data_IF_673967685105
#
_entry.id   IF_673967685105
#
_cell.length_a   1.000
_cell.length_b   1.000
_cell.length_c   1.000
_cell.angle_alpha   90.00
_cell.angle_beta   90.00
_cell.angle_gamma   90.00
#
_symmetry.space_group_name_H-M   'P 1'
#
loop_
_entity.id
_entity.type
_entity.pdbx_description
1 polymer ?
#
# COMPACT_ATOMS: atom_id res chain seq x y z
N UNK A 1 32.50 -16.86 -3.83
CA UNK A 1 31.97 -15.81 -5.00
C UNK A 1 30.93 -14.79 -5.20
N UNK A 2 31.44 -13.66 -5.34
CA UNK A 2 30.18 -12.48 -5.30
C UNK A 2 29.29 -12.28 -5.77
N UNK A 3 28.53 -12.89 -5.49
CA UNK A 3 26.98 -12.73 -6.46
C UNK A 3 26.74 -11.55 -6.79
N UNK A 4 26.25 -11.48 -8.01
CA UNK A 4 26.02 -10.16 -8.50
C UNK A 4 24.25 -10.22 -8.54
N UNK A 5 23.85 -8.87 -7.54
CA UNK A 5 22.46 -9.22 -7.45
C UNK A 5 21.86 -8.38 -6.31
N UNK A 6 20.41 -8.60 -6.13
CA UNK A 6 19.90 -8.69 -4.75
C UNK A 6 19.86 -9.42 -3.61
N UNK A 7 20.12 -9.29 -2.14
CA UNK A 7 20.01 -10.49 -1.61
C UNK A 7 18.31 -10.80 -1.54
N UNK A 8 17.89 -11.90 -1.45
CA UNK A 8 16.76 -12.47 -1.85
C UNK A 8 15.91 -12.07 -0.72
N UNK A 9 16.41 -12.87 0.55
CA UNK A 9 16.22 -12.21 2.24
C UNK A 9 15.72 -11.05 2.25
N UNK A 10 16.46 -10.04 2.18
CA UNK A 10 16.44 -9.04 2.66
C UNK A 10 14.88 -8.84 1.83
N UNK A 11 15.38 -8.69 0.22
CA UNK A 11 13.94 -8.23 -0.42
C UNK A 11 13.24 -9.16 -0.17
N UNK A 12 12.42 -10.19 0.08
CA UNK A 12 10.97 -10.41 1.05
C UNK A 12 10.70 -9.41 1.61
N UNK A 13 11.81 -9.52 3.09
CA UNK A 13 11.59 -8.70 4.18
C UNK A 13 10.91 -7.14 4.10
N UNK A 14 11.81 -6.50 2.68
CA UNK A 14 11.58 -5.22 2.17
C UNK A 14 10.32 -5.18 1.49
N UNK A 15 9.79 -6.28 0.55
CA UNK A 15 8.10 -6.40 0.35
C UNK A 15 7.24 -6.54 1.30
N UNK A 16 7.75 -7.18 2.20
CA UNK A 16 6.77 -7.48 3.61
C UNK A 16 6.76 -6.19 4.00
N UNK A 17 7.32 -5.37 4.34
CA UNK A 17 7.23 -4.29 4.89
C UNK A 17 6.73 -2.85 4.06
N UNK A 18 6.58 -3.40 2.80
CA UNK A 18 6.03 -1.99 1.93
C UNK A 18 4.49 -2.84 1.60
N UNK A 19 3.89 -4.15 1.93
CA UNK A 19 2.89 -4.52 1.96
C UNK A 19 2.39 -3.76 3.00
N UNK A 20 2.90 -4.36 4.52
CA UNK A 20 2.28 -3.50 5.73
C UNK A 20 2.43 -2.08 5.88
N UNK A 21 2.59 -1.50 4.86
CA UNK A 21 2.66 0.14 5.16
C UNK A 21 1.46 0.24 4.53
N UNK A 22 0.92 -0.42 3.41
CA UNK A 22 -0.20 -0.26 2.30
C UNK A 22 -1.43 -0.53 3.21
N UNK A 23 -1.35 -1.43 3.89
CA UNK A 23 -2.22 -2.22 5.23
C UNK A 23 -2.70 -1.07 6.31
N UNK A 24 -1.68 -0.35 6.81
CA UNK A 24 -1.67 1.02 7.78
C UNK A 24 -2.28 1.85 7.40
N UNK A 25 -2.03 2.17 5.75
CA UNK A 25 -2.17 3.52 5.42
C UNK A 25 -3.67 3.23 5.38
N UNK A 26 -4.50 2.42 4.89
CA UNK A 26 -5.74 1.59 5.10
C UNK A 26 -6.43 2.03 6.14
N UNK A 27 -5.72 1.47 7.13
CA UNK A 27 -6.81 1.26 8.48
C UNK A 27 -6.28 3.04 8.91
N UNK A 28 -5.80 3.81 8.75
CA UNK A 28 -5.80 5.07 9.05
C UNK A 28 -7.00 5.84 8.38
N UNK A 29 -6.90 5.68 7.30
CA UNK A 29 -7.84 6.06 6.35
C UNK A 29 -9.52 5.70 6.56
N UNK A 30 -9.65 4.57 6.95
CA UNK A 30 -10.39 4.09 7.74
C UNK A 30 -10.99 4.88 9.18
N UNK A 31 -10.51 4.69 9.80
CA UNK A 31 -10.26 5.39 11.20
C UNK A 31 -10.56 7.16 10.77
N UNK A 32 -10.38 7.64 10.06
CA UNK A 32 -10.18 8.93 9.68
C UNK A 32 -12.06 9.22 9.09
N UNK A 33 -12.47 8.27 8.34
CA UNK A 33 -13.67 8.43 7.59
C UNK A 33 -14.58 8.01 8.43
N UNK A 34 -14.62 7.17 9.46
CA UNK A 34 -15.30 7.19 10.89
C UNK A 34 -15.23 8.52 11.24
N UNK A 35 -14.05 9.16 11.51
CA UNK A 35 -14.25 10.54 12.19
C UNK A 35 -15.55 11.64 11.59
N UNK A 36 -15.12 11.59 10.21
CA UNK A 36 -15.68 12.41 9.35
C UNK A 36 -17.12 12.73 8.94
N UNK A 37 -17.82 11.42 9.73
CA UNK A 37 -19.15 10.73 9.01
C UNK A 37 -19.62 10.87 10.91
N UNK A 38 -18.74 11.35 11.92
CA UNK A 38 -19.39 11.53 13.30
C UNK A 38 -19.83 13.07 13.58
N UNK A 39 -19.44 13.71 12.77
CA UNK A 39 -19.22 15.59 12.74
C UNK A 39 -20.64 15.86 12.92
N UNK A 40 -21.31 16.40 14.21
CA UNK A 40 -22.51 17.20 14.12
C UNK A 40 -22.49 18.03 13.08
N UNK A 41 -22.85 18.19 11.65
CA UNK A 41 -22.96 19.11 10.69
C UNK A 41 -23.72 18.68 9.54
N UNK A 42 -25.03 19.36 9.53
CA UNK A 42 -25.73 18.78 8.71
C UNK A 42 -26.08 20.28 7.76
N UNK A 43 -26.36 20.23 6.40
CA UNK A 43 -26.46 20.84 5.03
C UNK A 43 -25.74 21.01 3.87
N UNK A 44 -26.44 21.18 3.24
CA UNK A 44 -25.64 21.54 1.61
C UNK A 44 -23.65 20.92 1.57
N UNK A 45 -23.09 21.96 2.02
CA UNK A 45 -21.44 22.10 2.64
C UNK A 45 -21.31 20.55 3.73
N UNK A 46 -21.68 20.00 4.19
CA UNK A 46 -21.82 19.08 4.58
C UNK A 46 -21.76 17.62 3.61
N UNK A 47 -22.72 17.61 2.44
CA UNK A 47 -22.83 17.12 1.90
C UNK A 47 -21.79 16.97 0.60
N UNK A 48 -21.70 18.58 0.23
CA UNK A 48 -20.12 18.37 -0.91
C UNK A 48 -19.24 17.83 0.05
N UNK A 49 -18.49 18.31 1.58
CA UNK A 49 -17.55 17.81 1.88
C UNK A 49 -17.47 16.31 1.86
N UNK A 50 -18.57 15.52 2.08
CA UNK A 50 -18.30 14.04 2.20
C UNK A 50 -18.55 13.05 1.16
N UNK A 51 -19.27 13.86 -0.09
CA UNK A 51 -18.78 13.56 -1.24
C UNK A 51 -17.15 13.76 -1.94
N UNK A 52 -16.27 14.74 -1.32
CA UNK A 52 -15.60 15.08 -2.02
C UNK A 52 -14.32 14.20 -1.09
N UNK A 53 -14.57 13.95 0.04
CA UNK A 53 -14.48 12.97 1.16
C UNK A 53 -14.63 11.24 0.34
N UNK A 54 -15.33 10.79 0.18
CA UNK A 54 -15.63 9.77 -0.82
C UNK A 54 -14.51 9.50 -2.02
N UNK A 55 -14.61 10.51 -2.95
CA UNK A 55 -14.20 10.70 -4.28
C UNK A 55 -12.08 10.60 -3.64
N UNK A 56 -11.67 11.34 -2.96
CA UNK A 56 -10.39 11.17 -2.24
C UNK A 56 -10.57 9.68 -1.45
N UNK A 57 -11.00 9.04 -0.87
CA UNK A 57 -10.65 7.62 -0.79
C UNK A 57 -10.72 6.65 -1.63
N UNK A 58 -12.04 7.22 -2.49
CA UNK A 58 -12.35 5.36 -3.36
C UNK A 58 -11.20 6.46 -4.96
N UNK A 59 -10.67 7.68 -4.87
CA UNK A 59 -9.22 7.22 -6.45
C UNK A 59 -8.16 7.99 -5.16
N UNK A 60 -7.90 8.44 -5.00
CA UNK A 60 -5.91 8.42 -4.73
C UNK A 60 -5.87 7.51 -3.46
N UNK A 61 -6.38 7.30 -2.27
CA UNK A 61 -6.45 6.49 -1.39
C UNK A 61 -6.09 4.83 -1.73
N UNK A 62 -6.99 4.86 -2.58
CA UNK A 62 -7.39 3.41 -3.44
C UNK A 62 -5.92 3.22 -4.47
N UNK A 63 -5.39 4.26 -5.24
CA UNK A 63 -4.47 3.86 -6.36
C UNK A 63 -2.75 4.17 -5.22
N UNK A 64 -3.35 4.92 -4.30
CA UNK A 64 -1.77 4.38 -2.99
C UNK A 64 -1.39 2.95 -2.79
N UNK A 65 -2.52 2.69 -2.19
CA UNK A 65 -2.41 1.15 -1.63
C UNK A 65 -2.47 0.32 -2.44
N UNK A 66 -3.21 0.54 -4.12
CA UNK A 66 -2.82 -0.42 -4.90
C UNK A 66 -1.31 -0.43 -4.91
N UNK A 67 -0.54 0.98 -5.16
CA UNK A 67 0.83 1.52 -5.28
C UNK A 67 1.60 0.22 -4.20
N UNK A 68 1.70 0.19 -3.27
CA UNK A 68 2.10 -0.44 -2.54
C UNK A 68 2.32 -1.66 -2.31
N UNK A 69 0.83 -2.66 -2.59
CA UNK A 69 0.83 -3.87 -2.88
C UNK A 69 1.59 -4.30 -4.37
N UNK A 70 1.15 -3.57 -5.48
CA UNK A 70 2.32 -3.65 -6.87
C UNK A 70 3.39 -4.04 -6.82
N UNK A 71 4.59 -2.61 -5.21
CA UNK A 71 5.43 -2.78 -5.63
C UNK A 71 5.82 -3.82 -4.25
N UNK A 72 5.13 -4.55 -3.61
CA UNK A 72 5.50 -5.61 -2.70
C UNK A 72 5.98 -6.59 -3.45
N UNK A 73 4.96 -6.74 -4.54
CA UNK A 73 4.56 -7.81 -5.60
C UNK A 73 5.79 -8.21 -6.35
N UNK A 74 6.47 -7.19 -6.97
CA UNK A 74 6.89 -6.65 -7.44
C UNK A 74 8.71 -7.37 -7.30
N UNK A 75 8.69 -6.55 -5.92
CA UNK A 75 10.02 -7.09 -5.27
C UNK A 75 10.03 -8.16 -4.91
N UNK A 76 9.36 -9.03 -4.27
CA UNK A 76 8.94 -10.54 -3.98
C UNK A 76 9.39 -11.59 -5.41
N UNK A 77 9.04 -10.87 -6.79
CA UNK A 77 8.64 -11.68 -7.69
C UNK A 77 10.38 -11.81 -7.94
N UNK A 78 11.50 -10.49 -8.19
CA UNK A 78 12.48 -10.28 -8.21
C UNK A 78 13.44 -11.10 -7.34
N UNK A 79 13.10 -11.30 -5.72
CA UNK A 79 13.74 -12.07 -4.41
C UNK A 79 13.92 -13.32 -5.40
N UNK A 80 12.62 -14.33 -5.68
CA UNK A 80 12.00 -15.07 -6.39
C UNK A 80 12.95 -15.99 -7.87
N UNK A 81 12.91 -14.21 -8.41
CA UNK A 81 13.96 -14.89 -9.48
C UNK A 81 15.36 -14.82 -9.22
N UNK A 82 15.94 -14.09 -8.34
CA UNK A 82 17.49 -14.15 -8.04
C UNK A 82 17.72 -15.10 -7.16
N UNK A 83 16.66 -16.09 -6.25
CA UNK A 83 17.20 -17.31 -5.94
C UNK A 83 17.33 -18.09 -6.84
N UNK A 84 16.35 -18.34 -7.55
CA UNK A 84 16.18 -19.27 -8.88
C UNK A 84 17.65 -19.60 -9.50
N UNK A 85 18.39 -18.08 -10.25
CA UNK A 85 19.49 -17.94 -10.76
C UNK A 85 20.22 -18.37 -9.82
N UNK A 86 20.78 -18.21 -9.17
CA UNK A 86 21.55 -18.15 -7.89
C UNK A 86 22.03 -19.90 -7.72
N UNK A 87 21.12 -20.53 -7.60
CA UNK A 87 20.59 -21.90 -7.51
C UNK A 87 21.13 -22.79 -8.43
N UNK A 88 21.19 -22.81 -9.81
CA UNK A 88 21.55 -22.95 -10.81
C UNK A 88 22.92 -22.60 -11.32
N UNK A 89 23.71 -22.18 -10.98
CA UNK A 89 25.12 -21.97 -10.84
C UNK A 89 26.17 -23.02 -9.59
#
# INVERSE_FOLDING_TARGET
MTFKGMNPEEGREVATSISEAGQQILEAIDASTSLVNTVEWIGPDYDAYQEDWNAFVSGPVANLVEGFQRRSDELGTHAEQQDAASNQQ
#
